data_IF_873457190917
#
_entry.id   IF_873457190917
#
_cell.length_a   1.000
_cell.length_b   1.000
_cell.length_c   1.000
_cell.angle_alpha   90.00
_cell.angle_beta   90.00
_cell.angle_gamma   90.00
#
_symmetry.space_group_name_H-M   'P 1'
#
loop_
_entity.id
_entity.type
_entity.pdbx_description
1 polymer ?
#
# COMPACT_ATOMS: atom_id res chain seq x y z
N UNK A 1 -29.36 5.91 -5.18
CA UNK A 1 -28.17 6.14 -4.51
C UNK A 1 -27.04 5.74 -5.19
N UNK A 2 -26.01 6.91 -5.94
CA UNK A 2 -24.85 6.92 -6.10
C UNK A 2 -23.87 6.78 -5.00
N UNK A 3 -23.19 5.32 -5.06
CA UNK A 3 -21.67 5.26 -4.93
C UNK A 3 -20.95 6.40 -4.53
N UNK A 4 -20.35 6.74 -5.76
CA UNK A 4 -19.74 7.59 -5.89
C UNK A 4 -19.70 8.83 -4.87
N UNK A 5 -21.11 9.43 -4.81
CA UNK A 5 -21.37 10.59 -4.22
C UNK A 5 -21.30 10.37 -2.31
N UNK A 6 -20.16 11.37 -1.77
CA UNK A 6 -19.72 11.26 -0.23
C UNK A 6 -21.30 11.50 0.30
N UNK A 7 -21.78 12.52 0.06
CA UNK A 7 -23.19 12.77 0.09
C UNK A 7 -24.44 11.42 0.96
N UNK A 8 -24.18 10.88 -0.57
CA UNK A 8 -24.65 9.82 -0.23
C UNK A 8 -24.47 8.29 0.60
N UNK A 9 -22.86 8.30 0.32
CA UNK A 9 -22.36 7.28 1.24
C UNK A 9 -22.53 7.75 2.81
N UNK A 10 -22.57 9.72 3.17
CA UNK A 10 -22.63 9.61 4.54
C UNK A 10 -24.47 9.28 4.89
N UNK A 11 -25.04 9.52 4.40
CA UNK A 11 -26.29 9.27 4.85
C UNK A 11 -26.61 8.30 4.47
N UNK A 12 -26.22 7.02 3.73
CA UNK A 12 -26.30 5.65 3.69
C UNK A 12 -25.73 4.76 4.84
N UNK A 13 -24.87 5.14 5.39
CA UNK A 13 -23.75 5.01 6.61
C UNK A 13 -24.46 5.11 7.59
N UNK A 14 -25.50 6.22 7.86
CA UNK A 14 -25.83 6.67 9.38
C UNK A 14 -27.18 5.76 8.98
N UNK A 15 -27.95 5.70 7.81
CA UNK A 15 -29.21 5.04 7.81
C UNK A 15 -28.67 3.05 8.31
N UNK A 16 -27.45 2.61 7.86
CA UNK A 16 -27.29 1.47 7.79
C UNK A 16 -27.11 1.38 9.70
N UNK A 17 -26.13 2.07 10.17
CA UNK A 17 -26.32 2.08 11.45
C UNK A 17 -27.34 1.80 12.47
N UNK A 18 -28.52 3.27 12.16
CA UNK A 18 -29.94 2.87 12.44
C UNK A 18 -30.57 1.58 12.46
N UNK A 19 -31.00 1.54 11.37
CA UNK A 19 -31.42 0.05 11.25
C UNK A 19 -30.70 -1.31 11.86
N UNK A 20 -29.47 -1.01 11.47
CA UNK A 20 -28.33 -2.63 12.74
C UNK A 20 -28.74 -2.72 13.97
N UNK A 21 -29.05 -1.25 14.55
CA UNK A 21 -29.52 -1.19 16.14
C UNK A 21 -30.73 -1.10 16.30
N UNK A 22 -31.40 -1.13 15.03
CA UNK A 22 -33.17 -1.08 15.35
C UNK A 22 -33.39 -2.87 15.51
N UNK A 23 -32.71 -3.78 14.48
CA UNK A 23 -32.86 -4.96 14.71
C UNK A 23 -32.29 -6.24 15.93
N UNK A 24 -32.13 -5.35 16.24
CA UNK A 24 -32.01 -5.83 18.01
C UNK A 24 -33.29 -6.28 18.81
N UNK A 25 -33.88 -5.45 18.63
CA UNK A 25 -35.48 -5.53 18.86
C UNK A 25 -36.79 -6.05 18.48
N UNK A 26 -36.04 -6.64 17.54
CA UNK A 26 -37.17 -7.45 16.62
C UNK A 26 -37.39 -9.01 17.08
N UNK A 27 -36.43 -9.45 18.47
CA UNK A 27 -36.53 -10.56 18.96
C UNK A 27 -37.47 -10.45 20.01
N UNK A 28 -38.26 -9.42 20.80
CA UNK A 28 -38.77 -9.10 21.98
C UNK A 28 -40.27 -7.88 21.59
N UNK A 29 -41.09 -8.61 21.90
CA UNK A 29 -42.52 -8.24 21.21
C UNK A 29 -42.92 -7.37 20.43
N UNK A 30 -43.94 -7.51 19.68
CA UNK A 30 -44.96 -7.31 19.34
C UNK A 30 -45.69 -6.30 20.35
N UNK A 31 -45.59 -4.59 19.44
CA UNK A 31 -46.79 -3.99 20.29
C UNK A 31 -46.12 -2.32 19.15
N UNK A 32 -47.24 -1.93 18.21
CA UNK A 32 -47.16 -0.36 17.81
C UNK A 32 -46.65 0.39 18.08
N UNK A 33 -45.52 0.84 18.38
CA UNK A 33 -45.31 2.63 18.53
C UNK A 33 -44.90 3.03 17.67
N UNK A 34 -45.08 4.34 17.02
CA UNK A 34 -43.86 5.19 15.64
C UNK A 34 -42.79 4.98 16.25
N UNK A 35 -41.69 4.11 16.36
CA UNK A 35 -40.24 4.36 16.55
C UNK A 35 -39.97 5.80 16.58
N UNK A 36 -39.82 6.56 18.03
CA UNK A 36 -39.50 7.61 18.50
C UNK A 36 -37.93 7.76 17.54
N UNK A 37 -37.37 8.75 16.73
CA UNK A 37 -36.50 8.71 15.78
C UNK A 37 -35.49 9.36 16.25
N UNK A 38 -35.81 10.16 17.63
CA UNK A 38 -34.40 10.25 18.43
C UNK A 38 -34.22 8.91 19.74
N UNK A 39 -35.04 7.99 20.05
CA UNK A 39 -34.93 6.64 20.65
C UNK A 39 -34.26 5.77 19.90
N UNK A 40 -34.16 5.67 18.51
CA UNK A 40 -33.36 5.22 17.53
C UNK A 40 -31.90 5.30 17.71
N UNK A 41 -31.34 6.89 17.05
CA UNK A 41 -30.61 7.68 17.14
C UNK A 41 -29.75 7.97 18.43
N UNK A 42 -30.25 7.64 19.70
CA UNK A 42 -29.44 7.15 21.51
C UNK A 42 -29.19 5.94 20.85
N UNK A 43 -29.66 5.01 21.04
CA UNK A 43 -29.24 3.73 20.65
C UNK A 43 -27.79 3.36 19.86
N UNK A 44 -28.15 4.31 18.40
CA UNK A 44 -27.21 3.99 17.23
C UNK A 44 -25.66 4.76 18.21
N UNK A 45 -26.24 5.64 18.98
CA UNK A 45 -25.13 6.49 19.57
C UNK A 45 -24.30 5.72 20.62
N UNK A 46 -24.97 4.67 21.31
CA UNK A 46 -24.35 3.56 22.64
C UNK A 46 -23.92 2.68 21.97
N UNK A 47 -24.55 2.63 20.89
CA UNK A 47 -24.09 1.39 20.01
C UNK A 47 -22.39 2.07 19.12
N UNK A 48 -22.30 2.48 18.87
CA UNK A 48 -20.99 3.06 17.95
C UNK A 48 -19.79 3.68 18.46
N UNK A 49 -20.55 4.13 19.98
CA UNK A 49 -19.20 4.38 21.06
C UNK A 49 -18.08 3.72 21.76
N UNK A 50 -18.61 2.14 21.42
CA UNK A 50 -17.67 0.91 21.23
C UNK A 50 -16.58 1.17 20.37
N UNK A 51 -16.80 1.52 19.49
CA UNK A 51 -16.00 1.84 18.83
C UNK A 51 -14.95 3.16 17.79
N UNK A 52 -15.52 4.30 18.97
CA UNK A 52 -15.25 5.64 18.69
C UNK A 52 -13.86 5.66 19.31
N UNK A 53 -13.01 6.56 18.96
CA UNK A 53 -11.80 6.90 18.98
C UNK A 53 -12.06 8.15 19.28
N UNK A 54 -11.29 8.78 20.22
CA UNK A 54 -10.79 9.71 20.52
C UNK A 54 -9.63 10.52 18.93
N UNK A 55 -9.90 11.60 18.83
CA UNK A 55 -9.36 12.59 17.77
C UNK A 55 -7.81 12.00 17.77
N UNK A 56 -7.46 12.70 19.19
CA UNK A 56 -5.86 12.40 19.31
C UNK A 56 -5.14 10.43 19.36
N UNK A 57 -6.29 10.00 18.99
CA UNK A 57 -5.35 8.65 18.61
C UNK A 57 -5.20 8.88 17.07
N UNK A 58 -6.23 9.12 16.63
CA UNK A 58 -7.03 8.88 14.84
C UNK A 58 -5.31 10.08 14.38
N UNK A 59 -4.96 10.83 15.01
CA UNK A 59 -3.40 11.88 14.73
C UNK A 59 -2.60 11.05 14.73
N UNK A 60 -2.30 10.33 16.06
CA UNK A 60 -1.16 9.43 16.06
C UNK A 60 -0.91 8.03 15.12
N UNK A 61 -2.31 7.61 15.07
CA UNK A 61 -2.11 6.57 14.03
C UNK A 61 -2.19 7.24 12.71
N UNK A 62 -2.71 8.24 12.22
CA UNK A 62 -2.14 8.91 10.69
C UNK A 62 -0.81 9.39 10.88
N UNK A 63 -0.03 9.69 11.86
CA UNK A 63 1.51 10.38 11.83
C UNK A 63 2.23 8.86 11.54
N UNK A 64 1.71 7.38 12.22
CA UNK A 64 2.41 6.55 12.30
C UNK A 64 2.47 5.90 10.08
N UNK A 65 0.96 6.20 10.00
CA UNK A 65 0.84 5.66 8.51
C UNK A 65 1.82 6.35 7.56
N UNK A 66 1.59 7.63 7.60
CA UNK A 66 2.39 8.91 7.14
C UNK A 66 4.47 8.45 7.07
N UNK A 67 4.38 8.21 8.04
CA UNK A 67 6.14 7.71 8.45
C UNK A 67 5.94 6.23 7.51
N UNK A 68 5.43 5.62 7.48
CA UNK A 68 5.38 4.06 6.97
C UNK A 68 5.43 4.18 5.69
N UNK A 69 4.41 5.76 4.98
CA UNK A 69 4.67 5.80 3.82
C UNK A 69 5.85 6.18 3.01
N UNK A 70 6.76 7.27 4.17
CA UNK A 70 7.76 7.81 3.76
C UNK A 70 8.81 6.46 3.54
N UNK A 71 9.06 5.69 4.33
CA UNK A 71 9.42 4.82 4.64
C UNK A 71 9.76 3.76 3.54
N UNK A 72 8.41 3.48 2.84
CA UNK A 72 7.89 2.47 1.82
C UNK A 72 9.02 3.46 0.36
N UNK A 73 8.63 4.68 0.25
CA UNK A 73 9.06 5.86 -0.55
C UNK A 73 10.63 5.15 -0.65
N UNK A 74 11.30 5.26 0.61
CA UNK A 74 12.68 4.99 0.59
C UNK A 74 13.40 4.02 -0.03
N UNK A 75 12.07 2.83 0.03
CA UNK A 75 12.58 1.57 -0.89
C UNK A 75 12.91 1.39 -2.05
N UNK A 76 12.42 2.62 -2.72
CA UNK A 76 12.13 2.54 -4.54
C UNK A 76 13.01 1.88 -4.96
N UNK A 77 14.28 2.25 -4.25
CA UNK A 77 15.37 1.54 -5.56
C UNK A 77 15.48 0.11 -5.58
N UNK A 78 15.05 -0.59 -4.50
CA UNK A 78 14.72 -1.97 -4.13
C UNK A 78 13.76 -2.41 -5.17
N UNK A 79 12.77 -2.14 -4.92
CA UNK A 79 11.24 -2.47 -5.54
C UNK A 79 10.88 -1.77 -7.00
N UNK A 80 11.62 -0.68 -7.31
CA UNK A 80 10.96 -0.48 -8.35
C UNK A 80 10.73 -1.10 -10.21
N UNK A 81 11.90 -1.88 -9.66
CA UNK A 81 11.81 -3.24 -11.14
C UNK A 81 11.02 -3.71 -11.17
N UNK A 82 10.35 -4.56 -9.88
CA UNK A 82 9.81 -5.60 -10.01
C UNK A 82 8.30 -4.57 -9.98
N UNK A 83 7.95 -3.52 -9.88
CA UNK A 83 7.02 -3.21 -10.00
C UNK A 83 6.53 -2.77 -11.42
N UNK A 84 7.96 -2.44 -12.24
CA UNK A 84 7.30 -2.16 -13.63
C UNK A 84 7.14 -3.33 -14.57
N UNK A 85 7.82 -4.84 -13.95
CA UNK A 85 7.77 -5.79 -14.90
C UNK A 85 6.58 -6.62 -15.22
N UNK A 86 5.15 -7.19 -14.20
CA UNK A 86 4.02 -7.42 -14.40
C UNK A 86 3.41 -7.45 -13.30
N UNK A 87 2.09 -7.94 -13.05
CA UNK A 87 0.77 -7.70 -12.01
C UNK A 87 1.23 -8.95 -11.04
N UNK A 88 2.21 -9.96 -11.17
CA UNK A 88 2.02 -11.08 -10.01
C UNK A 88 3.37 -10.75 -9.31
N UNK A 89 4.14 -9.98 -10.39
CA UNK A 89 5.69 -9.25 -9.58
C UNK A 89 5.45 -8.29 -8.46
N UNK A 90 4.15 -7.46 -8.78
CA UNK A 90 4.03 -6.17 -8.10
C UNK A 90 3.08 -6.88 -6.94
N UNK A 91 1.91 -7.58 -6.96
CA UNK A 91 1.24 -8.58 -6.09
C UNK A 91 2.29 -9.13 -5.12
N UNK A 92 3.60 -9.70 -5.45
CA UNK A 92 4.18 -10.01 -4.89
C UNK A 92 5.18 -9.28 -3.66
N UNK A 93 5.89 -8.61 -4.92
CA UNK A 93 6.71 -7.19 -4.28
C UNK A 93 5.74 -6.47 -3.29
N UNK A 94 4.25 -5.70 -3.18
CA UNK A 94 3.81 -4.82 -2.20
C UNK A 94 3.75 -5.23 -1.38
N UNK A 95 3.65 -6.38 -0.59
CA UNK A 95 3.69 -6.63 0.84
C UNK A 95 4.62 -6.69 1.54
N UNK A 96 6.01 -7.15 0.73
CA UNK A 96 7.68 -7.16 0.94
C UNK A 96 7.82 -5.57 1.35
N UNK A 97 7.69 -5.09 0.54
CA UNK A 97 8.03 -3.73 0.55
C UNK A 97 7.30 -2.62 1.72
N UNK A 98 6.33 -3.23 2.30
CA UNK A 98 5.37 -2.97 3.16
C UNK A 98 5.93 -3.32 4.49
N UNK A 99 5.75 -4.67 4.73
CA UNK A 99 6.53 -5.43 5.73
C UNK A 99 8.23 -4.58 6.50
N UNK A 100 8.59 -4.27 5.26
CA UNK A 100 10.59 -3.34 5.43
C UNK A 100 9.69 -2.16 6.16
N UNK A 101 9.12 -1.58 5.48
CA UNK A 101 8.63 0.00 6.16
C UNK A 101 8.26 0.21 7.43
N UNK A 102 6.75 -1.33 7.95
CA UNK A 102 6.52 -1.25 9.07
C UNK A 102 7.49 -1.64 10.38
N UNK A 103 8.50 -2.40 9.77
CA UNK A 103 9.81 -3.16 11.01
C UNK A 103 10.77 -1.70 11.18
N UNK A 104 10.50 -0.55 10.85
CA UNK A 104 11.17 0.94 10.73
C UNK A 104 12.76 0.59 9.23
N UNK A 105 12.87 -0.20 8.59
CA UNK A 105 14.09 -0.51 7.68
C UNK A 105 13.46 0.21 6.85
N UNK A 106 15.02 1.16 6.74
CA UNK A 106 15.09 2.17 5.81
C UNK A 106 16.43 1.70 4.69
N UNK A 107 16.68 1.99 3.15
CA UNK A 107 17.35 1.96 2.14
C UNK A 107 18.77 2.26 2.82
N UNK A 108 19.19 2.78 3.90
CA UNK A 108 20.31 3.22 4.23
C UNK A 108 20.84 2.13 5.17
N UNK A 109 19.78 1.46 6.32
CA UNK A 109 20.17 0.01 6.56
C UNK A 109 20.63 -0.82 6.31
N UNK A 110 19.68 -1.18 5.14
CA UNK A 110 19.93 -1.92 4.47
C UNK A 110 21.45 -1.88 3.14
N UNK A 111 21.69 -0.87 2.70
CA UNK A 111 23.25 -0.53 2.44
C UNK A 111 24.08 -0.93 3.55
N UNK A 112 24.24 -0.75 4.68
CA UNK A 112 24.81 -0.33 5.39
C UNK A 112 24.86 -1.98 6.01
N UNK A 113 24.28 -2.44 6.10
CA UNK A 113 24.37 -3.92 6.25
C UNK A 113 24.73 -4.86 5.16
N UNK A 114 24.50 -4.59 3.87
CA UNK A 114 25.37 -4.95 2.98
C UNK A 114 26.64 -5.08 2.76
N UNK A 115 26.90 -3.53 2.69
CA UNK A 115 28.50 -3.11 2.92
C UNK A 115 29.51 -4.13 4.02
N UNK A 116 28.67 -4.05 4.83
CA UNK A 116 29.61 -4.55 6.29
C UNK A 116 29.88 -5.80 6.01
N UNK A 117 28.64 -7.18 6.39
CA UNK A 117 28.58 -8.28 6.20
C UNK A 117 27.75 -8.51 5.23
N UNK A 118 28.00 -8.16 4.01
CA UNK A 118 27.10 -8.72 2.88
C UNK A 118 25.69 -8.99 2.97
N UNK A 119 25.28 -10.65 2.65
CA UNK A 119 24.03 -11.61 2.74
C UNK A 119 23.56 -11.92 3.94
N UNK A 120 25.44 -12.09 5.28
CA UNK A 120 25.25 -12.30 6.61
C UNK A 120 24.53 -10.90 7.50
N UNK A 121 24.89 -9.40 7.11
CA UNK A 121 24.25 -8.97 7.71
C UNK A 121 23.13 -8.26 7.19
N UNK A 122 22.80 -8.49 6.28
CA UNK A 122 21.23 -8.90 5.71
C UNK A 122 20.19 -9.59 6.89
N UNK A 123 20.73 -10.90 6.97
CA UNK A 123 20.30 -11.87 7.54
C UNK A 123 20.10 -11.49 9.09
N UNK A 124 21.05 -11.04 9.71
CA UNK A 124 20.98 -10.13 10.89
C UNK A 124 19.90 -9.49 10.97
N UNK A 125 20.42 -8.23 10.07
CA UNK A 125 19.05 -7.18 9.97
C UNK A 125 17.67 -7.54 10.34
N UNK A 126 17.29 -8.45 9.45
CA UNK A 126 16.41 -9.35 9.19
C UNK A 126 15.61 -10.04 10.68
N UNK A 127 16.29 -10.76 10.68
CA UNK A 127 16.08 -11.16 12.63
C UNK A 127 16.25 -10.62 13.38
N UNK A 128 17.00 -9.66 13.36
CA UNK A 128 16.49 -8.42 15.01
C UNK A 128 15.12 -7.50 14.32
N UNK A 129 14.88 -7.41 13.20
CA UNK A 129 13.50 -6.04 12.93
C UNK A 129 11.92 -6.84 12.71
N UNK A 130 12.51 -8.23 12.47
CA UNK A 130 11.07 -8.98 11.65
C UNK A 130 11.21 -9.83 12.55
N UNK A 131 11.03 -10.65 13.48
CA UNK A 131 11.32 -11.99 14.22
C UNK A 131 9.95 -12.62 14.66
N UNK A 132 8.60 -12.04 13.74
CA UNK A 132 8.04 -13.34 14.05
C UNK A 132 7.44 -12.97 12.66
N UNK A 133 7.99 -12.80 11.40
CA UNK A 133 7.67 -13.07 10.22
C UNK A 133 7.96 -14.36 9.51
N UNK A 134 6.75 -14.77 8.83
CA UNK A 134 6.69 -16.64 7.98
C UNK A 134 8.14 -16.41 7.26
N UNK A 135 8.98 -17.79 7.06
CA UNK A 135 10.27 -17.75 6.77
C UNK A 135 10.01 -17.79 5.25
N UNK A 136 9.26 -18.25 4.69
CA UNK A 136 8.83 -18.01 3.78
C UNK A 136 9.32 -16.58 2.52
N UNK A 137 8.49 -15.43 3.52
CA UNK A 137 8.64 -14.11 3.08
C UNK A 137 9.94 -13.56 3.41
N UNK A 138 10.39 -14.22 4.19
CA UNK A 138 11.80 -14.03 4.74
C UNK A 138 12.89 -14.06 3.30
N UNK A 139 12.89 -15.78 3.07
CA UNK A 139 13.12 -16.06 2.10
C UNK A 139 12.99 -15.59 0.73
N UNK A 140 11.71 -15.11 0.18
CA UNK A 140 11.21 -13.79 -0.86
C UNK A 140 12.19 -12.78 -0.71
N UNK A 141 11.90 -12.40 0.35
CA UNK A 141 12.98 -10.62 0.40
C UNK A 141 14.35 -10.86 0.54
N UNK A 142 14.95 -12.04 1.08
CA UNK A 142 16.25 -12.03 0.59
C UNK A 142 17.00 -12.05 -0.56
N UNK A 143 16.14 -13.00 -1.34
CA UNK A 143 16.15 -13.14 -2.75
C UNK A 143 16.13 -11.57 -3.43
N UNK A 144 14.97 -10.70 -2.76
CA UNK A 144 14.76 -9.42 -4.06
C UNK A 144 16.25 -8.35 -3.20
N UNK A 145 16.50 -8.61 -2.21
CA UNK A 145 17.72 -7.57 -1.23
C UNK A 145 19.36 -8.51 -2.19
N UNK A 146 19.13 -9.56 -2.22
CA UNK A 146 20.46 -10.28 -2.46
C UNK A 146 20.56 -9.40 -4.38
N UNK A 147 19.52 -9.87 -5.24
CA UNK A 147 19.32 -9.57 -6.49
C UNK A 147 19.64 -7.78 -6.88
N UNK A 148 19.50 -7.01 -5.64
CA UNK A 148 19.38 -5.65 -5.78
C UNK A 148 20.80 -5.20 -5.67
N UNK A 149 21.48 -5.31 -4.32
CA UNK A 149 23.04 -5.71 -4.48
C UNK A 149 24.26 -6.49 -4.97
N UNK A 150 23.93 -7.65 -5.37
CA UNK A 150 24.67 -8.55 -6.30
C UNK A 150 23.93 -8.48 -7.53
N UNK A 151 24.24 -8.08 -8.44
CA UNK A 151 23.05 -8.39 -9.83
C UNK A 151 23.55 -9.05 -10.44
N UNK A 152 24.86 -9.67 -10.35
CA UNK A 152 25.50 -10.57 -11.35
C UNK A 152 25.57 -11.78 -10.59
N UNK A 153 24.65 -12.17 -9.35
CA UNK A 153 24.38 -13.03 -8.81
C UNK A 153 23.43 -14.08 -9.71
N UNK A 154 22.71 -14.85 -10.65
CA UNK A 154 22.53 -15.39 -11.01
C UNK A 154 21.23 -15.78 -10.02
N UNK A 155 20.17 -15.59 -9.96
CA UNK A 155 19.12 -16.48 -9.35
C UNK A 155 18.77 -17.84 -8.85
N UNK A 156 19.15 -18.40 -7.84
CA UNK A 156 18.74 -19.70 -7.79
C UNK A 156 17.68 -19.50 -7.68
N UNK A 157 17.51 -19.71 -9.35
CA UNK A 157 16.11 -20.24 -10.17
C UNK A 157 14.81 -21.11 -9.24
N UNK A 158 14.03 -20.83 -8.61
CA UNK A 158 12.72 -21.47 -7.98
C UNK A 158 12.57 -22.55 -9.49
N UNK A 159 13.36 -23.60 -8.91
CA UNK A 159 12.53 -24.91 -10.02
C UNK A 159 11.38 -24.95 -10.15
N UNK A 160 10.74 -24.44 -11.30
CA UNK A 160 9.11 -24.56 -11.49
C UNK A 160 8.94 -26.08 -11.53
N UNK A 161 8.58 -26.55 -10.74
CA UNK A 161 7.61 -27.84 -10.23
C UNK A 161 7.38 -28.42 -11.41
N UNK A 162 8.35 -29.26 -11.84
CA UNK A 162 8.09 -29.92 -13.53
C UNK A 162 6.50 -30.67 -13.61
N UNK A 163 5.42 -29.91 -13.85
CA UNK A 163 4.24 -30.83 -13.94
C UNK A 163 5.06 -31.84 -15.49
N UNK A 164 4.46 -33.19 -14.64
CA UNK A 164 5.13 -34.49 -15.08
C UNK A 164 4.70 -34.14 -16.81
N UNK A 165 5.55 -34.06 -17.52
CA UNK A 165 5.16 -34.53 -19.44
C UNK A 165 5.40 -35.60 -19.04
N UNK A 166 4.37 -36.76 -19.18
CA UNK A 166 4.39 -38.02 -19.51
C UNK A 166 4.52 -38.36 -21.03
N UNK A 167 5.23 -38.98 -21.63
CA UNK A 167 5.42 -39.52 -22.75
C UNK A 167 5.11 -40.15 -23.43
N UNK A 168 4.40 -40.47 -24.48
CA UNK A 168 4.51 -41.10 -25.92
C UNK A 168 3.99 -42.61 -25.87
N UNK A 169 2.59 -42.85 -26.20
CA UNK A 169 2.41 -43.54 -27.95
C UNK A 169 1.61 -43.29 -28.99
N UNK A 170 1.95 -43.03 -30.06
CA UNK A 170 1.62 -43.64 -31.62
C UNK A 170 0.46 -43.15 -31.56
N UNK A 171 0.67 -42.75 -33.32
CA UNK A 171 0.88 -43.17 -34.36
C UNK A 171 1.12 -42.24 -35.85
N UNK A 172 2.10 -43.02 -36.67
CA UNK A 172 2.00 -42.60 -38.23
C UNK A 172 1.29 -42.34 -39.01
N UNK A 173 1.36 -41.12 -39.96
CA UNK A 173 1.00 -41.53 -40.96
C UNK A 173 0.75 -39.85 -41.98
N UNK A 174 1.75 -39.76 -42.82
CA UNK A 174 1.43 -38.90 -44.51
C UNK A 174 1.47 -37.46 -44.65
N UNK A 175 2.83 -36.93 -45.23
CA UNK A 175 2.86 -35.84 -46.13
C UNK A 175 1.31 -35.42 -46.93
N UNK A 176 1.09 -34.30 -46.86
CA UNK A 176 0.52 -33.58 -48.37
C UNK A 176 0.54 -31.78 -47.94
N UNK A 177 1.16 -31.35 -48.88
CA UNK A 177 1.07 -29.72 -49.08
C UNK A 177 0.22 -28.47 -48.39
N UNK A 178 0.59 -27.26 -48.73
CA UNK A 178 0.77 -26.36 -48.84
C UNK A 178 -0.50 -25.27 -48.12
N UNK A 179 0.21 -24.05 -47.01
CA UNK A 179 0.21 -22.78 -47.93
C UNK A 179 -0.59 -21.81 -46.86
N UNK A 180 -0.45 -20.70 -46.57
CA UNK A 180 -0.93 -19.40 -46.02
C UNK A 180 -1.60 -19.54 -45.06
N UNK A 181 -1.61 -17.92 -44.56
CA UNK A 181 -1.83 -17.28 -43.99
C UNK A 181 -3.22 -16.97 -42.67
N UNK A 182 -3.04 -16.08 -41.68
CA UNK A 182 -4.05 -15.34 -40.94
C UNK A 182 -5.32 -15.88 -40.25
N UNK A 183 -5.53 -15.75 -38.86
CA UNK A 183 -6.42 -14.66 -38.08
C UNK A 183 -7.02 -15.79 -36.99
N UNK A 184 -7.12 -14.83 -35.56
CA UNK A 184 -7.73 -14.13 -35.22
C UNK A 184 -8.63 -15.36 -34.47
N UNK A 185 -8.66 -15.25 -33.13
CA UNK A 185 -9.46 -15.54 -32.00
C UNK A 185 -9.35 -14.68 -30.65
N UNK A 186 -9.62 -13.61 -30.72
CA UNK A 186 -9.71 -13.20 -29.34
C UNK A 186 -10.95 -14.26 -28.36
N UNK A 187 -10.05 -14.29 -27.15
CA UNK A 187 -10.77 -14.93 -25.94
C UNK A 187 -11.03 -14.42 -24.86
N UNK A 188 -12.01 -13.66 -25.12
CA UNK A 188 -13.11 -12.94 -24.53
C UNK A 188 -13.36 -14.55 -23.13
N UNK A 189 -13.01 -14.00 -21.97
CA UNK A 189 -13.75 -14.70 -20.90
C UNK A 189 -14.34 -14.02 -19.95
N UNK A 190 -15.22 -13.98 -19.20
CA UNK A 190 -15.75 -13.16 -18.13
C UNK A 190 -15.34 -13.34 -16.89
N UNK A 191 -15.51 -12.36 -16.10
CA UNK A 191 -15.67 -12.08 -14.69
C UNK A 191 -14.59 -11.38 -13.88
N UNK A 192 -15.25 -9.87 -13.69
CA UNK A 192 -14.93 -9.40 -12.46
C UNK A 192 -14.83 -8.24 -12.98
N UNK A 193 -16.12 -7.39 -11.67
CA UNK A 193 -16.37 -5.76 -11.79
C UNK A 193 -15.37 -5.28 -11.30
N UNK A 194 -14.26 -4.63 -12.00
CA UNK A 194 -13.05 -3.74 -11.19
C UNK A 194 -13.62 -2.45 -11.74
N UNK A 195 -14.21 -2.30 -10.58
CA UNK A 195 -15.00 -0.69 -10.02
C UNK A 195 -13.49 0.60 -9.56
N UNK A 196 -12.52 0.60 -10.92
CA UNK A 196 -12.03 1.76 -11.25
C UNK A 196 -11.18 1.69 -11.84
N UNK A 197 -11.67 2.38 -13.49
CA UNK A 197 -11.44 2.92 -14.60
C UNK A 197 -12.00 4.03 -14.97
N UNK A 198 -12.43 5.26 -13.88
CA UNK A 198 -13.23 6.55 -14.36
C UNK A 198 -12.01 7.65 -14.43
N UNK A 199 -12.14 7.99 -15.64
CA UNK A 199 -10.58 8.77 -16.18
C UNK A 199 -10.09 9.73 -15.38
N UNK A 200 -8.89 10.36 -15.98
CA UNK A 200 -8.04 11.26 -14.80
C UNK A 200 -8.73 12.65 -15.62
N UNK A 201 -8.88 13.98 -14.82
CA UNK A 201 -9.83 14.62 -15.76
C UNK A 201 -9.13 15.36 -16.64
N UNK A 202 -9.36 15.50 -18.18
CA UNK A 202 -8.90 16.49 -19.01
C UNK A 202 -8.38 17.89 -18.59
N UNK A 203 -7.75 18.37 -19.29
CA UNK A 203 -6.56 19.77 -18.79
C UNK A 203 -7.42 20.55 -19.82
N UNK A 204 -8.50 21.21 -19.16
CA UNK A 204 -8.87 22.38 -19.59
C UNK A 204 -8.37 23.63 -20.15
N UNK A 205 -7.58 23.96 -20.95
CA UNK A 205 -6.90 25.21 -21.15
C UNK A 205 -7.83 26.66 -21.09
N UNK A 206 -7.63 27.43 -20.26
CA UNK A 206 -8.54 28.61 -19.77
C UNK A 206 -7.23 29.43 -19.65
N UNK A 207 -7.58 31.16 -20.24
CA UNK A 207 -6.75 32.07 -20.14
C UNK A 207 -5.81 32.37 -18.94
N UNK A 208 -4.64 32.86 -19.14
CA UNK A 208 -3.59 33.88 -18.40
C UNK A 208 -4.30 35.38 -17.77
N UNK A 209 -4.56 35.13 -16.16
CA UNK A 209 -4.68 36.61 -15.55
C UNK A 209 -3.61 36.87 -14.69
N UNK A 210 -2.45 37.59 -15.53
CA UNK A 210 -1.39 38.52 -14.83
C UNK A 210 -1.40 38.49 -13.30
N UNK A 211 -0.99 38.33 -12.36
CA UNK A 211 -0.93 38.76 -10.95
C UNK A 211 0.15 39.56 -10.78
N UNK A 212 0.34 40.74 -10.92
CA UNK A 212 1.50 41.61 -10.20
C UNK A 212 2.53 41.16 -9.34
N UNK A 213 3.94 41.01 -9.75
CA UNK A 213 4.95 41.18 -8.55
C UNK A 213 5.01 42.42 -7.45
N UNK A 214 4.81 42.53 -6.75
CA UNK A 214 5.22 43.35 -5.75
C UNK A 214 6.30 42.78 -4.47
N UNK A 215 7.40 42.87 -4.53
CA UNK A 215 8.74 42.61 -3.78
C UNK A 215 8.62 44.11 -2.91
N UNK A 216 8.61 43.59 -1.88
CA UNK A 216 9.34 44.31 -0.65
C UNK A 216 9.89 43.41 0.88
N UNK A 217 11.16 43.97 0.15
CA UNK A 217 12.24 43.06 1.20
C UNK A 217 12.56 44.47 2.32
N UNK A 218 11.96 44.08 3.74
CA UNK A 218 12.89 45.24 4.19
C UNK A 218 13.89 44.84 5.16
N UNK A 219 14.83 44.95 5.82
CA UNK A 219 15.93 44.49 6.94
C UNK A 219 15.94 44.62 8.18
N UNK A 220 16.10 43.77 8.82
CA UNK A 220 16.93 44.14 9.66
C UNK A 220 17.72 43.41 10.67
N UNK A 221 18.85 44.45 10.48
CA UNK A 221 20.15 44.46 10.79
C UNK A 221 20.76 43.94 12.07
N UNK A 222 21.45 43.03 12.08
CA UNK A 222 22.58 42.42 13.19
C UNK A 222 23.22 43.83 13.71
N UNK A 223 23.43 43.78 14.93
CA UNK A 223 25.31 44.26 15.59
C UNK A 223 24.59 44.04 17.08
N UNK A 224 25.42 43.62 18.56
CA UNK A 224 26.73 43.37 18.61
C UNK A 224 26.93 42.71 19.65
N UNK A 225 27.96 41.56 19.43
CA UNK A 225 28.89 40.90 20.08
C UNK A 225 29.60 41.35 21.61
N UNK A 226 30.04 40.67 22.25
CA UNK A 226 31.06 40.46 22.98
C UNK A 226 30.70 40.55 24.89
N UNK A 227 31.08 40.04 25.81
CA UNK A 227 32.48 38.98 25.99
C UNK A 227 32.21 37.91 26.89
N UNK A 228 33.68 37.38 26.95
CA UNK A 228 34.01 36.10 27.49
C UNK A 228 34.02 35.77 28.72
N UNK A 229 34.31 34.85 29.42
CA UNK A 229 35.34 34.42 30.18
C UNK A 229 34.68 34.28 31.61
N UNK A 230 35.97 32.90 32.17
CA UNK A 230 35.90 32.32 33.78
C UNK A 230 35.13 31.78 34.53
N UNK A 231 35.49 30.64 34.42
CA UNK A 231 36.39 29.63 34.97
C UNK A 231 36.05 29.75 36.58
N UNK A 232 35.91 28.01 36.95
CA UNK A 232 36.65 27.44 38.73
C UNK A 232 35.92 27.35 39.10
N UNK A 233 35.98 26.32 40.01
CA UNK A 233 35.75 25.61 41.17
C UNK A 233 34.78 26.52 42.40
N UNK A 234 34.41 25.73 43.94
CA UNK A 234 34.33 24.35 44.13
C UNK A 234 33.00 23.22 44.38
#
# INVERSE_FOLDING_TARGET
MNLGNAQDRASLALQIAQYLCSIENIKVEDDSESEDSDAVMKKAIEFIREFAQPVDIEEQEHNELKMVFERQNNLRPIFSALFRMNRRERQHASPLRRLLAEAGIVYSELQDAWTNAKKDGLEHLMKEKLPTVDEKKMEDLMIILERHFDPEKKPKSRVPEKKGIKSRNEKKISDDKENNNKSDSGHDSPDSPDTTTSGSPIKMNGDCIEIKKETEECALTQECALTQECTVSV
#
